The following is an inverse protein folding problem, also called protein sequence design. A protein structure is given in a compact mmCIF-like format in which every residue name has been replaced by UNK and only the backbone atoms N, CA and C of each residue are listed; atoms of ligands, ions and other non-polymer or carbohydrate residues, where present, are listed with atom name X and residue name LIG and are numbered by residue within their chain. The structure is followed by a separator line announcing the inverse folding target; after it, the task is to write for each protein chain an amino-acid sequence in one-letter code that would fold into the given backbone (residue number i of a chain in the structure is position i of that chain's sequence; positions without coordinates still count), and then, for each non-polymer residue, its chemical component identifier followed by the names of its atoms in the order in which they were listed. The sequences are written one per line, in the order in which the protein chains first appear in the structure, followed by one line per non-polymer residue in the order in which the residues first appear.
data_IF_937981330547
#
_entry.id   IF_937981330547
#
_cell.length_a   1.000
_cell.length_b   1.000
_cell.length_c   1.000
_cell.angle_alpha   90.00
_cell.angle_beta   90.00
_cell.angle_gamma   90.00
#
_symmetry.space_group_name_H-M   'P 1'
#
loop_
_entity.id
_entity.type
_entity.pdbx_description
1 polymer ?
#
# COMPACT_ATOMS: atom_id res chain seq x y z
N UNK A 1 -7.52 20.83 -0.94
CA UNK A 1 -6.23 20.17 -1.30
C UNK A 1 -6.57 18.62 -0.30
N UNK A 2 -5.86 17.30 -0.76
CA UNK A 2 -6.36 15.88 -0.78
C UNK A 2 -5.65 16.22 1.09
N UNK A 3 -4.67 16.86 0.99
CA UNK A 3 -4.09 16.71 2.70
C UNK A 3 -4.68 16.76 3.47
N UNK A 4 -5.74 17.98 3.61
CA UNK A 4 -6.47 18.45 4.77
C UNK A 4 -7.59 17.13 4.85
N UNK A 5 -8.12 16.52 3.67
CA UNK A 5 -9.08 15.49 3.99
C UNK A 5 -8.30 14.42 4.88
N UNK A 6 -7.14 14.20 4.61
CA UNK A 6 -6.09 13.09 5.55
C UNK A 6 -5.63 13.48 6.77
N UNK A 7 -5.70 14.56 7.22
CA UNK A 7 -5.23 15.17 8.42
C UNK A 7 -3.46 13.86 8.75
N UNK A 8 -2.75 14.18 8.16
CA UNK A 8 -1.57 13.72 7.97
C UNK A 8 -0.25 14.96 7.97
N UNK A 9 -0.92 16.09 8.60
CA UNK A 9 -0.35 16.92 8.93
C UNK A 9 1.40 16.64 9.59
N UNK A 10 1.16 15.61 11.13
CA UNK A 10 2.15 15.23 11.62
C UNK A 10 2.95 14.29 10.92
N UNK A 11 3.23 13.97 9.69
CA UNK A 11 3.77 13.14 9.15
C UNK A 11 3.93 13.37 7.82
N UNK A 12 4.88 14.62 7.26
CA UNK A 12 5.06 15.33 6.38
C UNK A 12 5.78 13.92 5.48
N UNK A 13 6.49 13.09 5.24
CA UNK A 13 7.05 12.08 4.81
C UNK A 13 5.80 11.20 4.25
N UNK A 14 5.26 10.85 4.79
CA UNK A 14 4.10 9.78 4.46
C UNK A 14 3.05 10.83 3.41
N UNK A 15 2.62 11.77 4.25
CA UNK A 15 2.02 12.49 3.44
C UNK A 15 2.61 12.80 2.13
N UNK A 16 3.86 13.19 1.95
CA UNK A 16 4.61 13.69 0.36
C UNK A 16 4.26 12.04 -0.26
N UNK A 17 4.76 11.31 0.26
CA UNK A 17 3.91 9.62 -0.73
C UNK A 17 2.89 9.56 -1.01
N UNK A 18 1.84 10.15 -0.35
CA UNK A 18 0.49 9.66 -0.49
C UNK A 18 0.11 10.74 -1.76
N UNK A 19 0.44 12.25 -1.69
CA UNK A 19 0.36 13.09 -2.60
C UNK A 19 0.88 12.78 -3.88
N UNK A 20 2.62 12.38 -3.42
CA UNK A 20 2.74 11.94 -4.88
C UNK A 20 2.41 10.69 -5.88
N UNK A 21 1.53 9.93 -5.03
CA UNK A 21 0.84 8.51 -5.44
C UNK A 21 -0.22 9.17 -6.35
N UNK A 22 -1.44 9.78 -5.39
CA UNK A 22 -2.18 10.53 -5.63
C UNK A 22 -1.96 11.51 -7.08
N UNK A 23 -0.87 12.23 -7.55
CA UNK A 23 -0.64 12.91 -8.44
C UNK A 23 -0.37 12.27 -9.23
N UNK A 24 -0.05 11.04 -9.28
CA UNK A 24 0.74 10.15 -10.59
C UNK A 24 -0.39 9.52 -11.37
N UNK A 25 -1.56 9.46 -10.16
CA UNK A 25 -2.61 8.21 -11.02
C UNK A 25 -4.00 8.92 -11.11
N UNK A 26 -3.56 10.33 -10.39
CA UNK A 26 -5.61 11.07 -10.68
C UNK A 26 -5.65 11.61 -11.90
N UNK A 27 -4.42 11.96 -12.93
CA UNK A 27 -4.67 12.29 -14.42
C UNK A 27 -5.21 11.40 -15.00
N UNK A 28 -5.02 9.89 -15.02
CA UNK A 28 -4.84 8.85 -16.08
C UNK A 28 -6.62 8.43 -15.55
N UNK A 29 -7.17 8.77 -17.36
CA UNK A 29 -8.30 8.16 -17.71
C UNK A 29 -9.11 6.83 -16.96
N UNK A 30 -8.03 6.16 -17.27
CA UNK A 30 -8.42 4.67 -16.61
C UNK A 30 -8.21 4.14 -15.38
N UNK A 31 -7.42 5.00 -14.20
CA UNK A 31 -7.29 4.98 -12.97
C UNK A 31 -8.55 5.59 -12.74
N UNK A 32 -9.77 4.85 -12.15
CA UNK A 32 -11.16 5.34 -11.50
C UNK A 32 -11.32 5.64 -10.32
N UNK A 33 -10.76 4.81 -9.05
CA UNK A 33 -10.67 5.09 -7.77
C UNK A 33 -9.68 5.12 -7.47
N UNK A 34 -9.08 5.58 -6.15
CA UNK A 34 -7.92 5.31 -5.20
C UNK A 34 -8.58 5.76 -3.95
N UNK A 35 -7.83 4.51 -3.04
CA UNK A 35 -8.02 4.91 -1.65
C UNK A 35 -6.44 4.38 -0.45
N UNK A 36 -6.66 5.24 0.25
CA UNK A 36 -5.01 4.85 1.54
C UNK A 36 -6.05 4.27 2.32
N UNK A 37 -4.80 2.67 2.83
CA UNK A 37 -5.67 1.78 3.83
C UNK A 37 -4.33 2.48 5.02
N UNK A 38 -4.82 0.83 5.85
CA UNK A 38 -3.42 1.01 6.79
C UNK A 38 -3.77 1.89 8.15
N UNK A 39 -2.44 1.99 8.66
CA UNK A 39 -2.53 3.14 10.01
C UNK A 39 -2.34 4.21 9.62
N UNK A 40 -2.12 4.86 8.35
CA UNK A 40 -2.27 6.24 7.86
C UNK A 40 -3.83 6.39 7.68
N UNK A 41 -4.67 5.82 6.86
CA UNK A 41 -6.03 6.05 7.16
C UNK A 41 -6.87 6.34 8.57
N UNK A 42 -6.75 4.79 8.85
CA UNK A 42 -6.75 4.81 10.61
C UNK A 42 -6.57 6.22 11.58
N UNK A 43 -5.72 7.36 11.35
CA UNK A 43 -5.37 7.81 12.13
C UNK A 43 -4.22 7.62 13.35
N UNK A 44 -3.82 6.28 13.07
CA UNK A 44 -3.04 6.00 13.82
C UNK A 44 -1.07 5.88 13.50
N UNK A 45 -1.10 5.90 12.22
CA UNK A 45 0.41 6.20 11.13
C UNK A 45 1.62 7.05 12.37
N UNK A 46 2.61 6.67 12.35
CA UNK A 46 3.87 6.79 12.66
C UNK A 46 4.56 6.99 11.89
N UNK A 47 5.74 7.16 12.19
CA UNK A 47 6.75 7.84 11.23
C UNK A 47 7.62 6.13 10.50
N UNK A 48 6.72 5.41 11.07
CA UNK A 48 7.49 4.18 10.10
C UNK A 48 6.36 3.31 9.27
N UNK A 49 5.10 4.18 9.45
CA UNK A 49 4.40 3.72 8.77
C UNK A 49 3.70 3.57 6.89
N UNK A 50 3.90 2.72 6.77
CA UNK A 50 3.72 2.82 5.21
C UNK A 50 2.36 3.70 4.38
N UNK A 51 2.69 3.96 3.24
CA UNK A 51 1.55 4.32 2.40
C UNK A 51 1.05 3.55 1.92
N UNK A 52 -0.03 2.47 2.32
CA UNK A 52 -0.74 1.32 1.56
C UNK A 52 -1.77 2.14 0.98
N UNK A 53 -1.74 1.78 -0.74
CA UNK A 53 -2.71 2.45 -1.65
C UNK A 53 -3.57 1.28 -2.76
N UNK A 54 -4.57 1.61 -2.95
CA UNK A 54 -5.10 0.49 -3.94
C UNK A 54 -5.77 1.63 -4.81
N UNK A 55 -5.20 1.62 -5.75
CA UNK A 55 -5.73 2.12 -7.44
C UNK A 55 -6.87 1.35 -7.85
N UNK A 56 -8.00 1.44 -8.27
CA UNK A 56 -8.82 0.88 -9.08
C UNK A 56 -8.65 0.84 -10.55
N UNK A 57 -8.91 0.25 -11.43
CA UNK A 57 -8.51 0.70 -12.90
C UNK A 57 -9.09 -0.64 -13.90
N UNK A 58 -9.55 0.19 -14.84
CA UNK A 58 -10.46 -0.44 -16.15
C UNK A 58 -9.15 -0.65 -17.01
N UNK A 59 -10.14 -1.43 -18.30
CA UNK A 59 -9.34 -1.67 -19.90
C UNK A 59 -7.86 -2.24 -19.50
N UNK A 60 -7.36 -2.89 -18.64
CA UNK A 60 -6.66 -3.90 -18.13
C UNK A 60 -5.15 -2.85 -17.66
N UNK A 61 -5.60 -1.54 -17.32
CA UNK A 61 -4.59 -0.83 -17.19
C UNK A 61 -3.80 -1.67 -15.83
N UNK A 62 -3.97 -1.60 -15.17
CA UNK A 62 -3.11 -2.36 -14.17
C UNK A 62 -2.07 -2.83 -14.54
N UNK A 63 -1.91 -3.57 -15.99
CA UNK A 63 -1.09 -4.05 -16.57
C UNK A 63 0.20 -3.33 -17.40
N UNK A 64 -0.27 -1.51 -17.92
CA UNK A 64 0.28 -1.09 -18.65
C UNK A 64 0.66 0.73 -17.82
N UNK A 65 0.85 0.10 -16.22
CA UNK A 65 0.30 1.64 -15.76
C UNK A 65 2.32 2.09 -15.09
N UNK A 66 3.20 1.74 -15.23
CA UNK A 66 4.07 1.99 -15.30
C UNK A 66 4.60 3.59 -15.62
N UNK A 67 4.10 4.35 -16.08
CA UNK A 67 4.34 5.75 -16.59
C UNK A 67 3.94 6.22 -15.14
N UNK A 68 2.78 6.14 -14.66
CA UNK A 68 2.07 6.33 -13.16
C UNK A 68 3.22 6.17 -12.21
N UNK A 69 3.97 4.77 -12.27
CA UNK A 69 4.74 4.41 -11.23
C UNK A 69 6.33 4.84 -11.56
N UNK A 70 6.59 5.37 -12.88
CA UNK A 70 7.95 6.51 -12.88
C UNK A 70 7.40 7.69 -12.36
N UNK A 71 6.12 8.32 -12.73
CA UNK A 71 6.15 9.64 -12.29
C UNK A 71 6.24 9.46 -10.34
N UNK A 72 5.61 8.41 -9.81
CA UNK A 72 5.75 8.41 -8.30
C UNK A 72 7.00 8.58 -8.37
N UNK A 73 7.95 7.78 -8.55
CA UNK A 73 9.43 7.23 -8.34
C UNK A 73 10.12 8.60 -8.26
N UNK A 74 9.86 9.32 -9.58
CA UNK A 74 10.76 10.35 -9.72
C UNK A 74 11.00 11.05 -7.98
N UNK A 75 12.49 11.68 -8.13
CA UNK A 75 13.25 12.45 -6.93
C UNK A 75 12.74 11.54 -5.76
N UNK A 76 12.55 9.89 -5.62
CA UNK A 76 12.95 9.39 -4.80
C UNK A 76 13.88 8.45 -4.61
N UNK A 77 14.71 8.67 -3.44
CA UNK A 77 15.62 7.78 -3.50
C UNK A 77 15.47 6.30 -2.99
N UNK A 78 15.23 5.24 -3.81
CA UNK A 78 15.02 3.93 -3.74
C UNK A 78 15.66 2.91 -3.01
N UNK A 79 15.19 2.74 -2.07
CA UNK A 79 16.76 1.53 -1.04
C UNK A 79 15.92 0.16 -1.80
N UNK A 80 14.96 -0.24 -1.71
CA UNK A 80 14.25 -1.57 -2.37
C UNK A 80 13.01 -1.61 -3.10
N UNK A 81 12.80 -2.19 -3.98
CA UNK A 81 11.64 -2.34 -4.63
C UNK A 81 11.52 -3.73 -5.14
N UNK A 82 10.20 -4.27 -4.76
CA UNK A 82 9.69 -5.67 -5.06
C UNK A 82 8.13 -5.35 -5.89
N UNK A 83 8.09 -6.18 -6.83
CA UNK A 83 6.88 -5.85 -7.68
C UNK A 83 6.74 -7.10 -8.68
N UNK A 84 5.70 -7.27 -8.81
CA UNK A 84 4.74 -8.42 -9.13
C UNK A 84 3.12 -8.52 -9.70
N UNK A 85 2.71 -9.37 -9.69
CA UNK A 85 1.40 -9.68 -9.62
C UNK A 85 1.12 -10.83 -8.66
N UNK A 86 -0.01 -10.34 -8.43
CA UNK A 86 -0.63 -11.33 -6.98
C UNK A 86 -1.84 -12.50 -8.05
N UNK A 87 -2.35 -12.03 -9.14
CA UNK A 87 -2.96 -12.59 -10.01
C UNK A 87 -3.41 -11.78 -11.54
N UNK A 88 -4.10 -12.06 -12.50
CA UNK A 88 -4.25 -11.86 -13.40
C UNK A 88 -4.79 -9.89 -13.63
N UNK A 89 -5.19 -9.81 -12.49
CA UNK A 89 -6.01 -8.68 -11.97
C UNK A 89 -5.57 -7.78 -11.51
N UNK A 90 -4.38 -8.01 -10.49
CA UNK A 90 -3.75 -6.72 -9.72
C UNK A 90 -2.05 -6.71 -9.44
N UNK A 91 -1.91 -6.17 -10.49
CA UNK A 91 -0.37 -5.72 -9.97
C UNK A 91 0.28 -4.81 -9.01
N UNK A 92 1.50 -5.12 -8.43
CA UNK A 92 1.82 -3.68 -7.16
C UNK A 92 3.22 -4.22 -7.66
N UNK A 93 3.45 -2.57 -6.58
CA UNK A 93 5.04 -2.54 -5.83
C UNK A 93 4.96 -1.85 -5.03
N UNK A 94 6.23 -2.25 -4.08
CA UNK A 94 6.21 -2.05 -2.88
C UNK A 94 7.94 -1.24 -3.16
N UNK A 95 7.74 -0.50 -1.97
CA UNK A 95 8.90 0.45 -2.03
C UNK A 95 9.68 0.75 -0.35
N UNK A 96 10.59 0.75 -0.47
CA UNK A 96 11.20 1.10 0.81
C UNK A 96 12.09 2.15 0.49
N UNK A 97 12.27 3.38 1.15
CA UNK A 97 12.92 4.73 1.12
C UNK A 97 13.96 4.66 1.49
N UNK A 98 15.20 5.82 1.08
CA UNK A 98 16.71 5.37 2.22
C UNK A 98 16.02 6.38 3.54
N UNK A 99 15.37 7.10 3.53
CA UNK A 99 14.91 8.01 4.55
C UNK A 99 13.96 6.74 5.88
N UNK A 100 13.68 5.67 5.13
CA UNK A 100 12.67 4.58 5.99
C UNK A 100 11.54 4.85 6.11
N UNK A 101 11.50 5.37 5.15
CA UNK A 101 9.68 5.42 4.79
C UNK A 101 9.22 4.49 3.44
N UNK A 102 8.33 3.85 3.50
CA UNK A 102 7.65 2.65 2.97
C UNK A 102 6.30 3.39 1.93
N UNK A 103 5.71 2.32 1.16
CA UNK A 103 4.78 2.83 0.05
C UNK A 103 4.57 1.11 -0.47
N UNK A 104 3.10 0.91 -0.67
CA UNK A 104 2.74 -0.32 -1.16
C UNK A 104 1.74 0.49 -2.01
N UNK A 105 1.47 0.04 -3.25
CA UNK A 105 0.95 0.68 -4.40
C UNK A 105 0.34 -0.44 -5.28
N UNK A 106 -1.07 -0.76 -5.11
CA UNK A 106 -1.71 -1.91 -5.97
C UNK A 106 -2.45 -1.47 -6.96
N UNK A 107 -2.59 -1.81 -8.22
CA UNK A 107 -3.03 -1.64 -9.15
C UNK A 107 -4.20 -2.72 -9.66
N UNK A 108 -5.27 -2.53 -9.29
CA UNK A 108 -6.29 -3.62 -9.32
C UNK A 108 -7.38 -3.37 -10.56
N UNK A 109 -7.76 -4.25 -11.32
CA UNK A 109 -8.84 -4.27 -12.19
C UNK A 109 -10.40 -4.13 -12.28
N UNK A 110 -10.76 -3.12 -12.32
CA UNK A 110 -12.51 -3.41 -11.50
C UNK A 110 -13.33 -4.73 -11.40
N UNK A 111 -13.07 -5.57 -12.02
CA UNK A 111 -13.16 -6.84 -11.84
C UNK A 111 -12.46 -7.69 -10.84
N UNK A 112 -11.34 -7.40 -10.28
CA UNK A 112 -10.59 -7.89 -9.28
C UNK A 112 -12.13 -7.97 -7.80
N UNK A 113 -12.54 -9.40 -7.83
CA UNK A 113 -13.32 -9.01 -6.39
C UNK A 113 -12.80 -8.76 -4.73
N UNK A 114 -12.45 -7.61 -4.36
CA UNK A 114 -11.63 -6.70 -3.15
C UNK A 114 -12.79 -5.83 -2.74
N UNK A 115 -13.29 -6.05 -1.34
CA UNK A 115 -14.13 -5.38 -0.65
C UNK A 115 -13.20 -4.48 0.22
N UNK A 116 -13.66 -3.53 0.73
CA UNK A 116 -12.98 -2.53 1.23
C UNK A 116 -13.30 -2.52 3.19
N UNK A 117 -12.64 -2.79 3.90
CA UNK A 117 -13.14 -2.61 5.34
C UNK A 117 -12.16 -1.90 5.62
N UNK A 118 -13.42 -1.30 6.37
CA UNK A 118 -12.94 0.30 7.40
C UNK A 118 -12.06 0.00 8.52
N UNK A 119 -11.11 1.21 8.69
CA UNK A 119 -10.99 2.38 8.20
C UNK A 119 -10.45 2.31 6.89
N UNK A 120 -11.23 3.34 6.03
CA UNK A 120 -9.76 3.41 4.95
C UNK A 120 -10.25 5.11 4.16
N UNK A 121 -9.26 5.65 3.76
CA UNK A 121 -9.81 7.14 2.93
C UNK A 121 -9.86 6.91 1.46
N UNK A 122 -10.96 7.57 1.04
CA UNK A 122 -11.12 8.14 -0.09
C UNK A 122 -9.49 9.29 -1.31
N UNK A 123 -8.85 8.58 -1.88
CA UNK A 123 -8.37 9.73 -2.33
C UNK A 123 -9.04 10.11 -3.37
N UNK A 124 -9.70 9.44 -4.38
CA UNK A 124 -10.42 9.62 -5.48
C UNK A 124 -11.38 9.01 -6.06
N UNK A 125 -12.29 9.21 -6.38
CA UNK A 125 -13.44 8.16 -6.59
C UNK A 125 -14.33 9.00 -8.05
N UNK A 126 -13.88 8.25 -9.60
CA UNK A 126 -14.58 9.37 -10.09
C UNK A 126 -16.00 8.58 -10.77
N UNK A 127 -16.00 7.53 -10.13
CA UNK A 127 -17.28 6.75 -10.64
C UNK A 127 -18.31 5.94 -9.82
N UNK A 128 -18.00 6.92 -8.72
CA UNK A 128 -18.63 6.09 -7.46
C UNK A 128 -18.32 4.42 -7.33
N UNK A 129 -17.12 4.12 -7.00
CA UNK A 129 -16.66 2.74 -7.42
C UNK A 129 -16.88 2.37 -5.89
N UNK A 130 -16.23 3.18 -5.42
CA UNK A 130 -15.81 2.90 -3.62
C UNK A 130 -16.84 2.36 -3.06
N UNK A 131 -17.92 3.36 -2.97
CA UNK A 131 -18.93 3.06 -1.79
C UNK A 131 -19.96 1.48 -2.12
N UNK A 132 -19.66 1.15 -3.55
CA UNK A 132 -20.50 -0.18 -4.46
C UNK A 132 -18.92 -1.30 -3.18
N UNK A 133 -18.04 -1.21 -2.60
CA UNK A 133 -16.84 -1.97 -2.58
C UNK A 133 -16.30 -2.38 -0.83
N UNK A 134 -17.64 -1.28 -0.11
CA UNK A 134 -17.27 -1.43 1.05
C UNK A 134 -18.26 -2.55 1.76
N UNK A 135 -17.65 -2.82 2.80
CA UNK A 135 -17.92 -4.15 3.54
C UNK A 135 -17.70 -3.74 5.11
N UNK A 136 -18.73 -4.62 5.79
CA UNK A 136 -19.00 -4.31 7.65
C UNK A 136 -17.95 -5.61 7.56
N UNK A 137 -17.06 -6.07 7.38
CA UNK A 137 -16.40 -7.24 7.17
C UNK A 137 -15.05 -6.57 8.30
N UNK A 138 -14.43 -7.31 9.18
CA UNK A 138 -13.59 -6.36 9.89
C UNK A 138 -11.94 -6.97 8.83
N UNK A 139 -11.26 -5.30 8.99
CA UNK A 139 -9.69 -5.68 8.18
C UNK A 139 -8.84 -6.74 8.85
N UNK A 140 -8.08 -7.62 7.80
CA UNK A 140 -7.23 -8.60 8.14
C UNK A 140 -6.26 -8.31 8.98
N UNK A 141 -6.04 -8.91 9.98
CA UNK A 141 -5.02 -8.68 10.69
C UNK A 141 -3.26 -8.65 10.70
N UNK A 142 -2.64 -8.28 10.74
CA UNK A 142 -0.69 -8.76 10.65
C UNK A 142 -0.34 -10.56 10.61
N UNK A 143 -1.23 -10.68 11.86
CA UNK A 143 -0.67 -11.78 12.19
C UNK A 143 -1.45 -12.80 11.52
N UNK A 144 -2.51 -12.54 10.85
CA UNK A 144 -2.87 -13.79 10.26
C UNK A 144 -2.35 -14.05 8.65
N UNK A 145 -1.50 -12.96 7.92
CA UNK A 145 -0.87 -12.55 7.07
C UNK A 145 0.03 -13.78 6.88
N UNK A 146 0.24 -14.54 5.46
CA UNK A 146 1.07 -15.53 5.21
C UNK A 146 2.70 -15.09 5.30
N UNK A 147 3.73 -15.86 5.56
CA UNK A 147 5.41 -15.29 5.56
C UNK A 147 5.38 -15.68 4.25
N UNK A 148 7.23 -15.74 3.55
CA UNK A 148 7.28 -15.59 2.56
C UNK A 148 6.69 -15.96 1.20
N UNK A 149 5.84 -14.91 1.18
CA UNK A 149 4.46 -14.85 -0.19
C UNK A 149 5.07 -14.74 -1.25
N UNK A 150 6.40 -13.95 -1.67
CA UNK A 150 7.31 -13.48 -2.49
C UNK A 150 8.46 -14.34 -2.88
N UNK A 151 8.71 -15.28 -2.49
CA UNK A 151 9.78 -16.30 -2.16
C UNK A 151 11.25 -15.23 -1.75
N UNK A 152 12.49 -15.27 -2.04
CA UNK A 152 13.87 -14.99 -1.39
C UNK A 152 13.29 -13.00 -2.47
N UNK A 153 12.57 -13.01 -3.01
CA UNK A 153 13.18 -11.41 -3.70
C UNK A 153 11.91 -10.95 -2.45
N UNK A 154 11.20 -11.50 -1.88
CA UNK A 154 9.90 -10.11 -0.84
C UNK A 154 10.85 -10.15 0.63
N UNK A 155 12.03 -10.83 0.83
CA UNK A 155 12.33 -11.50 2.10
C UNK A 155 12.68 -9.80 2.96
N UNK A 156 13.05 -9.13 2.07
CA UNK A 156 13.48 -7.84 2.36
C UNK A 156 12.62 -6.92 2.82
N UNK A 157 11.59 -7.17 2.32
CA UNK A 157 9.97 -6.14 2.72
C UNK A 157 9.83 -6.51 4.25
N UNK A 158 9.86 -7.76 4.11
CA UNK A 158 9.22 -8.78 5.42
C UNK A 158 9.92 -8.30 6.38
N UNK A 159 10.94 -8.78 6.05
CA UNK A 159 11.99 -8.27 7.23
C UNK A 159 12.11 -6.28 7.68
N UNK A 160 11.81 -5.79 6.56
CA UNK A 160 11.48 -3.94 7.18
C UNK A 160 10.00 -4.14 8.39
N UNK A 161 9.55 -4.56 7.57
CA UNK A 161 7.81 -4.79 9.00
C UNK A 161 8.53 -4.97 9.89
N UNK A 162 8.87 -6.78 10.03
CA UNK A 162 9.39 -6.39 11.42
C UNK A 162 10.41 -5.81 12.47
N UNK A 163 11.18 -5.28 11.52
CA UNK A 163 11.72 -3.90 12.12
C UNK A 163 11.10 -2.55 12.61
N UNK A 164 10.00 -2.29 11.72
CA UNK A 164 8.62 -1.60 12.20
C UNK A 164 8.22 -2.09 13.19
N UNK A 165 7.46 -3.27 13.45
CA UNK A 165 6.82 -3.78 14.70
C UNK A 165 7.98 -3.67 16.12
N UNK A 166 9.11 -3.83 15.84
CA UNK A 166 10.46 -3.84 16.84
C UNK A 166 10.02 -2.58 17.06
N UNK A 167 10.36 -1.52 16.63
CA UNK A 167 10.60 0.09 16.99
C UNK A 167 9.26 0.31 17.50
N UNK A 168 7.95 -0.47 17.44
CA UNK A 168 6.56 0.06 18.24
C UNK A 168 6.59 -0.53 19.63
N UNK A 169 7.28 -1.38 19.97
CA UNK A 169 7.62 -2.65 20.94
C UNK A 169 6.49 -3.92 20.56
N UNK A 170 6.37 -4.22 19.00
CA UNK A 170 5.41 -5.65 18.96
C UNK A 170 6.40 -6.61 18.83
N UNK A 171 7.18 -7.11 19.51
CA UNK A 171 8.34 -7.77 20.01
C UNK A 171 7.47 -9.63 19.47
N UNK A 172 6.03 -9.20 20.29
CA UNK A 172 5.87 -10.65 19.56
C UNK A 172 5.44 -11.05 18.51
N UNK A 173 5.09 -9.86 17.71
CA UNK A 173 4.35 -10.10 16.55
C UNK A 173 5.34 -10.46 15.29
N UNK A 174 6.79 -9.39 15.57
CA UNK A 174 7.77 -9.50 15.20
C UNK A 174 7.69 -10.88 15.17
N UNK A 175 8.27 -11.34 16.31
CA UNK A 175 8.95 -12.75 16.39
C UNK A 175 8.16 -14.10 15.89
N UNK A 176 6.85 -14.12 16.22
CA UNK A 176 5.75 -14.88 15.26
C UNK A 176 6.29 -15.19 13.81
N UNK A 177 6.27 -13.69 12.93
CA UNK A 177 6.49 -13.57 11.83
C UNK A 177 7.66 -14.02 11.49
N UNK A 178 8.56 -13.58 12.56
CA UNK A 178 10.35 -14.14 11.69
C UNK A 178 10.30 -15.95 12.11
N UNK A 179 9.41 -16.27 13.12
CA UNK A 179 9.05 -17.83 12.85
C UNK A 179 8.49 -18.62 11.80
N UNK A 180 7.55 -18.03 11.49
CA UNK A 180 6.64 -18.21 10.09
C UNK A 180 7.97 -18.06 8.96
N UNK A 181 8.80 -17.01 8.85
CA UNK A 181 9.59 -17.03 7.39
C UNK A 181 10.53 -18.06 7.61
N UNK A 182 11.25 -18.23 8.55
CA UNK A 182 12.18 -19.36 8.77
C UNK A 182 12.03 -20.81 8.56
N UNK A 183 10.42 -20.93 8.97
CA UNK A 183 9.93 -22.30 8.60
C UNK A 183 9.49 -22.52 7.31
N UNK A 184 9.38 -21.39 6.83
CA UNK A 184 9.10 -21.60 4.79
C UNK A 184 10.43 -21.54 4.10
N UNK A 185 11.65 -21.17 4.71
CA UNK A 185 13.19 -20.75 3.99
C UNK A 185 13.69 -21.91 4.04
#
# INVERSE_FOLDING_TARGET
MISEKLNLAHLPLQNALVQSAYSAFHSENDAVAAVLLGSLAAGKGDRVSDADILVFTKNNFHQSCEACFSAFERDKDIFYLLEGFHNENAYFKKYIFNDLTSAEIHCLDVNEPLSLSKPFKVLFDKNGLIEQRVTDEPAPKHADFPAYTNGDEGITWELFDCIKWMSRGDHELAKHHLKKLVAQW
#
